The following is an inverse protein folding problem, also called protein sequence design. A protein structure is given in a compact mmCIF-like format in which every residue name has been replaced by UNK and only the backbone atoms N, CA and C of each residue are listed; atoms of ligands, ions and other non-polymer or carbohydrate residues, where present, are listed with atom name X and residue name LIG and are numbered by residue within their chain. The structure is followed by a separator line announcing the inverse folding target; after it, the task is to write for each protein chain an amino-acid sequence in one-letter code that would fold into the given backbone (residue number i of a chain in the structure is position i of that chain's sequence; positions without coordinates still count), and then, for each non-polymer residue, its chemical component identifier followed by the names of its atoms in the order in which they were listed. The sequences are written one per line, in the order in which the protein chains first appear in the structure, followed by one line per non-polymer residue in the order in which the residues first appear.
data_IF_581120302412
#
_entry.id   IF_581120302412
#
_cell.length_a   1.000
_cell.length_b   1.000
_cell.length_c   1.000
_cell.angle_alpha   90.00
_cell.angle_beta   90.00
_cell.angle_gamma   90.00
#
_symmetry.space_group_name_H-M   'P 1'
#
loop_
_entity.id
_entity.type
_entity.pdbx_description
1 polymer ?
#
# COMPACT_ATOMS: atom_id res chain seq x y z
N UNK A 1 -9.89 -3.03 4.42
CA UNK A 1 -9.87 -1.85 5.09
C UNK A 1 -10.48 -0.74 4.47
N UNK A 2 -11.12 0.86 5.54
CA UNK A 2 -12.06 1.68 4.61
C UNK A 2 -11.33 2.72 5.25
N UNK A 3 -11.57 3.76 3.62
CA UNK A 3 -11.17 5.00 3.69
C UNK A 3 -11.82 5.83 4.02
N UNK A 4 -11.82 7.04 4.76
CA UNK A 4 -12.83 8.17 4.70
C UNK A 4 -11.81 9.34 4.48
N UNK A 5 -13.32 9.91 3.14
CA UNK A 5 -12.88 10.82 2.80
C UNK A 5 -13.93 12.44 3.20
N UNK A 6 -13.05 13.51 3.78
CA UNK A 6 -13.81 14.34 4.17
C UNK A 6 -13.54 15.52 3.63
N UNK A 7 -15.06 16.15 3.37
CA UNK A 7 -14.80 17.68 2.58
C UNK A 7 -15.20 18.73 3.67
N UNK A 8 -14.61 19.90 3.44
CA UNK A 8 -14.80 21.13 4.71
C UNK A 8 -14.82 22.44 3.87
N UNK A 9 -15.53 23.19 4.72
CA UNK A 9 -16.18 24.25 3.85
C UNK A 9 -17.05 24.55 3.58
N UNK A 10 -17.85 25.23 2.28
CA UNK A 10 -19.23 25.15 1.92
C UNK A 10 -19.54 23.80 1.50
N UNK A 11 -20.74 23.66 2.06
CA UNK A 11 -21.28 22.20 1.58
C UNK A 11 -22.92 22.50 1.13
N UNK A 12 -23.16 23.55 0.80
CA UNK A 12 -24.65 24.14 0.19
C UNK A 12 -25.00 23.13 -0.91
N UNK A 13 -24.26 22.65 -1.90
CA UNK A 13 -23.90 21.95 -3.29
C UNK A 13 -23.79 20.67 -2.99
N UNK A 14 -24.02 19.82 -4.16
CA UNK A 14 -23.48 18.60 -4.40
C UNK A 14 -22.02 18.97 -4.72
N UNK A 15 -21.37 18.15 -4.40
CA UNK A 15 -19.68 17.91 -5.36
C UNK A 15 -19.19 16.53 -5.18
N UNK A 16 -18.25 16.21 -6.02
CA UNK A 16 -17.48 15.14 -6.11
C UNK A 16 -16.60 15.03 -6.40
N UNK A 17 -15.80 13.84 -6.07
CA UNK A 17 -14.14 13.75 -6.21
C UNK A 17 -14.13 12.64 -6.60
N UNK A 18 -13.30 12.19 -7.65
CA UNK A 18 -12.47 10.46 -7.53
C UNK A 18 -11.62 9.84 -6.76
N UNK A 19 -11.46 9.03 -6.63
CA UNK A 19 -10.43 8.31 -5.56
C UNK A 19 -9.89 6.58 -6.84
N UNK A 20 -8.87 6.72 -6.71
CA UNK A 20 -8.05 5.11 -6.94
C UNK A 20 -7.03 4.91 -5.97
N UNK A 21 -7.09 3.69 -6.03
CA UNK A 21 -5.80 2.57 -5.37
C UNK A 21 -4.81 2.42 -6.53
N UNK A 22 -3.19 2.56 -6.09
CA UNK A 22 -2.11 2.42 -6.74
C UNK A 22 -0.72 1.99 -6.18
N UNK A 23 -0.06 1.47 -6.72
CA UNK A 23 1.37 0.78 -6.10
C UNK A 23 2.14 1.80 -6.77
N UNK A 24 2.69 2.95 -5.86
CA UNK A 24 3.47 4.32 -6.16
C UNK A 24 4.66 3.61 -5.76
N UNK A 25 5.41 4.51 -6.59
CA UNK A 25 7.10 4.59 -5.96
C UNK A 25 7.28 4.84 -4.17
N UNK A 26 7.92 3.59 -3.94
CA UNK A 26 8.00 3.90 -2.64
C UNK A 26 6.97 2.78 -1.16
N UNK A 27 5.69 1.90 -2.55
CA UNK A 27 5.17 1.36 -1.86
C UNK A 27 5.89 -0.33 -1.81
N UNK A 28 5.47 -1.12 -0.72
CA UNK A 28 5.88 -2.47 -1.01
C UNK A 28 4.83 -3.69 -0.78
N UNK A 29 3.99 -3.03 -1.38
CA UNK A 29 2.74 -4.13 -1.64
C UNK A 29 2.43 -4.59 -2.96
N UNK A 30 2.15 -5.83 -3.43
CA UNK A 30 1.83 -6.45 -4.63
C UNK A 30 1.04 -6.47 -5.41
N UNK A 31 0.48 -6.70 -6.43
CA UNK A 31 -0.94 -6.78 -6.96
C UNK A 31 -2.02 -7.90 -6.59
N UNK A 32 -1.37 -8.60 -5.93
CA UNK A 32 -2.24 -9.66 -5.18
C UNK A 32 -2.13 -9.45 -3.60
N UNK A 33 -2.05 -8.45 -2.97
CA UNK A 33 -2.13 -8.28 -1.61
C UNK A 33 -3.33 -7.19 -1.43
N UNK A 34 -3.99 -6.50 -2.07
CA UNK A 34 -5.24 -6.07 -2.33
C UNK A 34 -5.85 -5.58 -4.05
N UNK A 35 -6.97 -5.84 -3.54
CA UNK A 35 -8.02 -5.89 -5.15
C UNK A 35 -8.04 -4.23 -5.31
N UNK A 36 -7.39 -3.45 -6.38
CA UNK A 36 -7.31 -2.16 -6.65
C UNK A 36 -8.69 -1.79 -6.96
N UNK A 37 -9.46 -0.67 -6.21
CA UNK A 37 -10.21 0.30 -6.21
C UNK A 37 -10.10 1.17 -6.86
N UNK A 38 -11.23 1.73 -7.40
CA UNK A 38 -11.35 2.95 -8.10
C UNK A 38 -13.16 3.60 -8.35
N UNK A 39 -13.31 5.08 -8.24
CA UNK A 39 -14.66 5.27 -7.92
C UNK A 39 -14.76 6.90 -8.19
N UNK A 40 -15.63 7.23 -8.25
CA UNK A 40 -16.31 8.45 -7.42
C UNK A 40 -17.07 8.96 -6.21
N UNK A 41 -16.93 9.52 -5.42
CA UNK A 41 -17.19 9.90 -3.97
C UNK A 41 -18.32 11.02 -4.54
N UNK A 42 -19.51 10.80 -4.28
CA UNK A 42 -20.58 11.91 -4.42
C UNK A 42 -21.11 12.52 -2.77
N UNK A 43 -20.65 13.53 -2.60
CA UNK A 43 -21.23 14.24 -1.53
C UNK A 43 -22.33 15.04 -1.71
N UNK A 44 -23.67 14.81 -1.90
CA UNK A 44 -24.68 15.39 -1.80
C UNK A 44 -24.90 16.69 -0.81
N UNK A 45 -25.38 17.89 -0.86
CA UNK A 45 -26.12 19.28 -0.22
C UNK A 45 -25.72 18.38 1.40
N UNK A 46 -24.67 19.05 2.13
CA UNK A 46 -24.97 19.08 3.70
C UNK A 46 -23.92 17.59 4.15
N UNK A 47 -23.82 16.79 3.26
CA UNK A 47 -23.14 15.35 3.23
C UNK A 47 -21.62 15.79 3.82
N UNK A 48 -20.51 15.96 5.08
CA UNK A 48 -19.22 16.00 4.55
C UNK A 48 -18.17 14.89 4.51
N UNK A 49 -18.89 13.82 4.76
CA UNK A 49 -18.10 12.71 4.64
C UNK A 49 -18.42 11.62 3.85
N UNK A 50 -17.67 10.86 2.89
CA UNK A 50 -17.87 9.72 2.30
C UNK A 50 -16.80 8.59 2.46
N UNK A 51 -17.19 7.43 2.44
CA UNK A 51 -16.16 6.25 2.55
C UNK A 51 -16.21 5.37 1.47
N UNK A 52 -14.96 4.75 1.41
CA UNK A 52 -14.44 3.76 0.38
C UNK A 52 -13.87 2.47 1.22
N UNK A 53 -14.23 1.40 0.76
CA UNK A 53 -13.55 -0.01 1.22
C UNK A 53 -12.56 -0.36 0.34
N UNK A 54 -11.43 -1.02 0.21
CA UNK A 54 -10.24 -1.76 -0.36
C UNK A 54 -10.56 -2.93 0.65
N UNK A 55 -10.43 -4.11 -0.48
CA UNK A 55 -10.44 -5.60 -0.30
C UNK A 55 -8.65 -5.98 0.09
N UNK A 56 -8.53 -6.50 1.28
CA UNK A 56 -7.18 -6.78 1.35
C UNK A 56 -7.44 -8.68 1.10
N UNK A 57 -6.04 -8.96 0.44
CA UNK A 57 -5.97 -10.78 0.80
C UNK A 57 -5.25 -11.26 1.71
N UNK A 58 -5.22 -12.49 1.97
CA UNK A 58 -4.68 -13.04 3.24
C UNK A 58 -4.23 -14.20 2.45
N UNK A 59 -2.82 -14.51 2.85
CA UNK A 59 -2.13 -15.86 2.57
C UNK A 59 -1.76 -16.16 3.79
N UNK A 60 -0.56 -17.36 3.64
CA UNK A 60 -0.33 -18.52 4.56
C UNK A 60 1.45 -17.84 4.63
N UNK A 61 2.08 -16.46 3.86
CA UNK A 61 3.60 -16.64 3.65
C UNK A 61 3.58 -15.14 4.60
N UNK A 62 4.25 -14.71 5.75
CA UNK A 62 5.00 -14.51 6.14
C UNK A 62 5.78 -12.89 5.02
N UNK A 63 5.08 -11.78 4.97
CA UNK A 63 5.53 -10.64 4.53
C UNK A 63 5.78 -8.91 5.32
N UNK A 64 5.14 -9.35 5.92
CA UNK A 64 5.51 -8.09 7.04
C UNK A 64 4.50 -6.71 6.66
N UNK A 65 4.47 -5.66 7.14
CA UNK A 65 3.39 -4.71 6.34
C UNK A 65 3.90 -4.20 5.31
N UNK A 66 2.83 -4.29 4.49
CA UNK A 66 2.52 -3.74 3.59
C UNK A 66 2.02 -2.57 2.83
N UNK A 67 2.38 -1.35 2.35
CA UNK A 67 1.55 -0.74 1.59
C UNK A 67 1.21 -0.26 0.32
N UNK A 68 0.21 0.65 0.07
CA UNK A 68 -0.09 0.71 -1.53
C UNK A 68 -0.81 2.33 -1.05
N UNK A 69 -0.99 3.09 -2.19
CA UNK A 69 -1.38 4.53 -1.99
C UNK A 69 -2.65 4.78 -2.76
N UNK A 70 -3.17 5.80 -2.24
CA UNK A 70 -5.24 5.70 -2.67
C UNK A 70 -4.54 7.64 -3.00
N UNK A 71 -5.16 8.19 -4.25
CA UNK A 71 -5.00 9.57 -4.87
C UNK A 71 -6.71 10.31 -4.91
N UNK A 72 -6.95 11.31 -4.73
CA UNK A 72 -8.14 11.98 -5.21
C UNK A 72 -7.57 12.53 -6.55
N UNK A 73 -8.64 12.53 -7.28
CA UNK A 73 -8.65 13.42 -8.60
C UNK A 73 -10.32 14.47 -8.74
N UNK A 74 -10.17 15.02 -9.85
CA UNK A 74 -11.29 15.05 -10.44
C UNK A 74 -11.92 16.01 -9.13
N UNK A 75 -12.02 16.70 -8.73
CA UNK A 75 -12.65 17.65 -7.89
C UNK A 75 -13.77 18.53 -8.52
N UNK A 76 -15.17 18.22 -8.29
CA UNK A 76 -15.96 19.44 -8.72
C UNK A 76 -16.80 20.61 -8.15
N UNK A 77 -17.66 21.29 -9.35
CA UNK A 77 -18.07 22.49 -8.16
C UNK A 77 -17.18 23.24 -7.94
N UNK A 78 -16.38 23.28 -8.34
CA UNK A 78 -15.11 24.46 -8.02
C UNK A 78 -14.39 24.20 -6.16
N UNK A 79 -14.34 22.75 -6.23
CA UNK A 79 -13.93 22.33 -4.95
C UNK A 79 -12.51 22.29 -5.08
N UNK A 80 -11.14 22.42 -4.04
CA UNK A 80 -9.90 22.13 -4.10
C UNK A 80 -9.56 20.64 -3.31
N UNK A 81 -8.70 19.95 -3.60
CA UNK A 81 -7.93 18.97 -3.17
C UNK A 81 -6.60 19.51 -2.39
N UNK A 82 -6.99 19.34 -0.99
CA UNK A 82 -5.84 20.01 -0.30
C UNK A 82 -4.99 19.04 -0.20
N UNK A 83 -5.48 17.96 0.46
CA UNK A 83 -4.94 16.69 1.13
C UNK A 83 -5.43 15.80 -0.24
N UNK A 84 -4.34 14.88 -1.24
CA UNK A 84 -4.54 14.44 -2.21
C UNK A 84 -4.38 12.70 -2.39
N UNK A 85 -3.67 12.73 -1.20
CA UNK A 85 -3.02 11.03 -1.11
C UNK A 85 -3.20 10.73 0.07
N UNK A 86 -3.38 9.38 0.15
CA UNK A 86 -3.86 8.67 1.12
C UNK A 86 -2.37 7.26 1.38
N UNK A 87 -2.16 6.53 2.32
CA UNK A 87 -1.54 5.38 2.29
C UNK A 87 -2.49 4.41 3.13
N UNK A 88 -2.49 2.99 2.92
CA UNK A 88 -2.98 1.95 3.16
C UNK A 88 -1.99 0.87 3.75
N UNK A 89 -2.14 0.46 4.36
CA UNK A 89 -1.29 -0.31 5.15
C UNK A 89 -1.61 -1.48 5.86
N UNK A 90 -1.54 -2.65 4.69
CA UNK A 90 -1.61 -4.32 5.27
C UNK A 90 -0.76 -4.15 6.57
N UNK A 91 -1.55 -5.34 7.28
CA UNK A 91 -0.74 -5.56 8.74
C UNK A 91 -0.89 -6.94 8.35
N UNK A 92 0.57 -7.59 8.08
CA UNK A 92 0.54 -9.38 8.25
C UNK A 92 -0.07 -10.33 9.95
N UNK A 93 0.03 -10.64 9.73
CA UNK A 93 -0.21 -11.61 11.15
C UNK A 93 0.96 -12.27 12.03
N UNK A 94 2.10 -12.04 10.85
CA UNK A 94 3.40 -12.42 11.92
C UNK A 94 3.78 -13.89 11.55
N UNK A 95 3.25 -14.68 10.84
CA UNK A 95 3.31 -16.23 10.74
C UNK A 95 3.34 -16.67 9.21
N UNK A 96 3.89 -17.65 8.93
CA UNK A 96 4.01 -18.39 7.60
C UNK A 96 5.66 -18.22 7.49
N UNK A 97 6.03 -18.79 6.19
CA UNK A 97 8.20 -19.03 6.08
C UNK A 97 7.82 -18.27 4.79
N UNK A 98 9.06 -17.79 5.75
CA UNK A 98 9.62 -16.22 5.26
C UNK A 98 10.31 -16.53 3.92
N UNK A 99 9.97 -15.94 2.52
CA UNK A 99 10.40 -16.55 1.17
C UNK A 99 12.12 -15.68 1.60
N UNK A 100 13.06 -15.92 1.62
CA UNK A 100 14.54 -15.12 1.68
C UNK A 100 14.83 -15.61 0.55
N UNK A 101 15.16 -14.62 -0.24
CA UNK A 101 16.21 -15.00 -1.59
C UNK A 101 17.26 -13.75 -1.21
N UNK A 102 18.43 -14.65 -0.52
CA UNK A 102 19.64 -14.18 -0.63
C UNK A 102 20.65 -14.39 -1.82
N UNK A 103 21.49 -13.02 -1.85
CA UNK A 103 22.53 -13.57 -3.40
C UNK A 103 23.07 -15.01 -2.97
N UNK A 104 23.54 -15.91 -4.03
CA UNK A 104 24.53 -17.10 -3.30
C UNK A 104 25.51 -16.31 -2.79
N UNK A 105 26.27 -16.53 -1.53
CA UNK A 105 27.80 -16.49 -1.70
C UNK A 105 28.20 -17.55 -2.07
N UNK A 106 28.79 -16.96 -3.04
CA UNK A 106 29.80 -18.37 -3.43
C UNK A 106 30.64 -18.60 -2.48
N UNK A 107 30.77 -19.95 -2.44
CA UNK A 107 31.60 -20.70 -1.75
C UNK A 107 32.79 -20.26 -1.80
N UNK A 108 33.71 -19.46 -1.28
CA UNK A 108 35.11 -19.02 -1.32
C UNK A 108 35.66 -20.96 -0.68
N UNK A 109 36.12 -21.75 -1.61
CA UNK A 109 36.62 -22.92 -1.44
C UNK A 109 38.29 -22.51 -1.23
N UNK A 110 38.48 -21.61 0.17
CA UNK A 110 39.62 -21.88 0.20
C UNK A 110 39.90 -23.14 1.05
N UNK A 111 40.57 -24.08 0.28
CA UNK A 111 41.42 -25.74 0.47
C UNK A 111 41.79 -25.29 2.02
N UNK A 112 41.73 -26.41 2.74
CA UNK A 112 42.76 -26.54 3.73
C UNK A 112 44.33 -26.50 3.22
N UNK A 113 45.40 -25.77 3.78
CA UNK A 113 46.37 -26.37 3.47
C UNK A 113 46.64 -26.93 4.70
N UNK A 114 46.92 -28.03 4.88
CA UNK A 114 47.42 -29.23 5.62
C UNK A 114 48.66 -28.53 6.36
N UNK A 115 48.94 -28.63 7.49
CA UNK A 115 50.04 -28.66 8.18
C UNK A 115 51.42 -29.60 7.65
N UNK A 116 52.64 -29.09 7.07
CA UNK A 116 53.57 -30.17 7.70
C UNK A 116 54.61 -29.15 8.25
N UNK A 117 55.03 -29.62 9.91
CA UNK A 117 55.91 -29.06 10.36
C UNK A 117 56.92 -30.11 10.09
N UNK A 118 58.61 -30.05 10.22
CA UNK A 118 59.50 -30.83 10.55
C UNK A 118 60.77 -31.00 10.30
N UNK A 119 61.86 -30.60 10.49
CA UNK A 119 63.52 -30.41 9.82
C UNK A 119 63.38 -29.51 9.05
#
# INVERSE_FOLDING_TARGET
MTFTVTRTGDAAADQSVDFATSIEAGDNAEAGDFTGNNGTLTFAAGVTTQTFTVQTAQDASYEGDETFSVTLANPTNGSQIVDGTGVGTIVDDGTGPVHLIQPALARQTMTPLRSASVI
#
